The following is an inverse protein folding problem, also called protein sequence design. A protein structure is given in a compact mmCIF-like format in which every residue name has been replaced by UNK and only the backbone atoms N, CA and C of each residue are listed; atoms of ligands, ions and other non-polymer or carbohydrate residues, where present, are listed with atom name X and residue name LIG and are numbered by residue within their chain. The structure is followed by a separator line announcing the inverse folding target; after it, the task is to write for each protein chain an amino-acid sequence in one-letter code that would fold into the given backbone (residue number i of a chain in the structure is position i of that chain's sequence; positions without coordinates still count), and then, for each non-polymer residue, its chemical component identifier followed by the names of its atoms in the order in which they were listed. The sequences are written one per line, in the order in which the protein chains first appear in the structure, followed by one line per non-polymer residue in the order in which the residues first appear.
data_IF_607327022637
#
_entry.id   IF_607327022637
#
_cell.length_a   1.000
_cell.length_b   1.000
_cell.length_c   1.000
_cell.angle_alpha   90.00
_cell.angle_beta   90.00
_cell.angle_gamma   90.00
#
_symmetry.space_group_name_H-M   'P 1'
#
loop_
_entity.id
_entity.type
_entity.pdbx_description
1 polymer ?
#
# COMPACT_ATOMS: atom_id res chain seq x y z
N UNK A 1 -11.83 -30.64 8.20
CA UNK A 1 -11.71 -30.15 6.61
C UNK A 1 -10.54 -30.21 6.25
N UNK A 2 -10.16 -31.09 5.11
CA UNK A 2 -9.12 -31.13 4.56
C UNK A 2 -8.49 -29.45 3.90
N UNK A 3 -7.21 -29.38 4.45
CA UNK A 3 -6.72 -27.63 4.29
C UNK A 3 -5.59 -28.24 3.07
N UNK A 4 -6.38 -27.57 1.77
CA UNK A 4 -5.61 -27.81 0.42
C UNK A 4 -4.25 -27.05 0.81
N UNK A 5 -3.11 -26.99 0.65
CA UNK A 5 -2.33 -25.85 0.61
C UNK A 5 -1.64 -25.98 -0.76
N UNK A 6 -2.05 -24.76 -1.51
CA UNK A 6 -1.30 -24.30 -2.89
C UNK A 6 0.07 -24.21 -2.35
N UNK A 7 0.63 -24.73 -3.41
CA UNK A 7 2.45 -24.38 -3.06
C UNK A 7 2.19 -22.63 -3.76
N UNK A 8 3.54 -22.12 -3.25
CA UNK A 8 3.93 -20.79 -3.27
C UNK A 8 4.32 -20.83 -4.36
N UNK A 9 4.84 -21.33 -5.69
CA UNK A 9 4.89 -20.67 -6.68
C UNK A 9 3.97 -20.70 -7.70
N UNK A 10 3.31 -21.40 -7.47
CA UNK A 10 1.53 -21.75 -8.30
C UNK A 10 1.00 -20.19 -7.51
N UNK A 11 1.35 -20.04 -6.67
CA UNK A 11 0.30 -18.61 -6.08
C UNK A 11 1.01 -17.67 -6.69
N UNK A 12 2.26 -17.21 -6.84
CA UNK A 12 2.99 -16.29 -7.18
C UNK A 12 2.91 -16.19 -8.84
N UNK A 13 2.95 -17.09 -9.36
CA UNK A 13 2.55 -17.03 -11.47
C UNK A 13 1.10 -16.86 -11.43
N UNK A 14 0.26 -17.29 -10.26
CA UNK A 14 -1.38 -16.39 -10.67
C UNK A 14 -0.99 -14.92 -10.25
N UNK A 15 -0.49 -14.46 -9.19
CA UNK A 15 -0.20 -13.02 -8.78
C UNK A 15 0.23 -12.76 -10.12
N UNK A 16 1.52 -13.04 -10.46
CA UNK A 16 2.19 -12.32 -11.62
C UNK A 16 1.12 -12.15 -12.70
N UNK A 17 0.56 -13.30 -13.34
CA UNK A 17 -0.17 -13.13 -14.39
C UNK A 17 -1.67 -12.15 -14.46
N UNK A 18 -1.72 -12.02 -13.13
CA UNK A 18 -3.07 -11.17 -12.79
C UNK A 18 -2.30 -9.72 -12.83
N UNK A 19 -1.22 -9.06 -12.36
CA UNK A 19 -0.18 -7.85 -12.42
C UNK A 19 0.57 -7.40 -13.32
N UNK A 20 0.65 -8.26 -14.18
CA UNK A 20 1.40 -7.98 -15.01
C UNK A 20 0.97 -8.54 -16.80
N UNK A 21 0.27 -9.50 -16.54
CA UNK A 21 -0.12 -10.06 -17.90
C UNK A 21 -1.79 -9.43 -18.50
N UNK A 22 -2.66 -8.45 -17.32
CA UNK A 22 -3.53 -8.54 -17.31
C UNK A 22 -4.99 -9.22 -17.51
N UNK A 23 -4.72 -10.73 -16.86
CA UNK A 23 -5.15 -11.65 -16.34
C UNK A 23 -6.31 -11.15 -15.65
N UNK A 24 -7.49 -11.48 -15.82
CA UNK A 24 -8.92 -10.94 -14.99
C UNK A 24 -8.87 -12.59 -13.68
N UNK A 25 -9.06 -12.03 -12.57
CA UNK A 25 -9.06 -13.13 -11.31
C UNK A 25 -10.09 -14.26 -11.74
N UNK A 26 -11.14 -13.62 -12.67
CA UNK A 26 -12.28 -15.38 -12.39
C UNK A 26 -11.32 -15.98 -13.94
N UNK A 27 -10.85 -15.54 -14.95
CA UNK A 27 -10.08 -16.15 -15.28
C UNK A 27 -8.88 -17.09 -15.19
N UNK A 28 -8.09 -16.55 -14.31
CA UNK A 28 -7.17 -16.92 -13.44
C UNK A 28 -7.07 -18.28 -12.55
N UNK A 29 -8.36 -18.08 -11.84
CA UNK A 29 -9.47 -18.93 -11.13
C UNK A 29 -9.78 -19.64 -11.78
N UNK A 30 -10.50 -19.70 -12.52
CA UNK A 30 -10.60 -21.07 -13.76
C UNK A 30 -9.45 -22.13 -14.17
N UNK A 31 -8.45 -21.04 -14.72
CA UNK A 31 -7.38 -22.13 -15.46
C UNK A 31 -6.40 -22.62 -14.43
N UNK A 32 -6.47 -22.36 -13.48
CA UNK A 32 -5.67 -22.64 -11.82
C UNK A 32 -6.07 -23.57 -10.65
N UNK A 33 -7.85 -23.77 -11.11
CA UNK A 33 -8.60 -24.47 -10.31
C UNK A 33 -8.55 -23.83 -8.73
N UNK A 34 -8.29 -22.56 -8.54
CA UNK A 34 -8.75 -22.06 -7.19
C UNK A 34 -9.53 -20.67 -7.29
N UNK A 35 -10.74 -20.98 -6.15
CA UNK A 35 -11.81 -20.35 -5.75
C UNK A 35 -11.61 -18.43 -6.39
N UNK A 36 -12.13 -18.07 -6.24
CA UNK A 36 -11.73 -16.19 -6.76
C UNK A 36 -11.64 -15.79 -5.25
N UNK A 37 -12.59 -15.82 -4.25
CA UNK A 37 -12.16 -15.27 -2.87
C UNK A 37 -10.61 -15.55 -2.49
N UNK A 38 -10.02 -16.92 -3.07
CA UNK A 38 -8.77 -17.14 -2.12
C UNK A 38 -7.77 -16.34 -2.96
N UNK A 39 -8.02 -15.75 -4.43
CA UNK A 39 -7.26 -14.97 -4.84
C UNK A 39 -7.35 -13.56 -4.78
N UNK A 40 -8.20 -12.74 -4.40
CA UNK A 40 -8.73 -11.96 -3.36
C UNK A 40 -7.83 -11.73 -2.23
N UNK A 41 -8.14 -12.87 -1.51
CA UNK A 41 -7.15 -12.66 0.13
C UNK A 41 -5.91 -12.78 0.02
N UNK A 42 -5.43 -12.77 -1.45
CA UNK A 42 -3.71 -13.14 -1.76
C UNK A 42 -3.77 -11.84 -2.12
N UNK A 43 -4.23 -11.22 -3.12
CA UNK A 43 -4.09 -10.22 -3.60
C UNK A 43 -4.29 -8.73 -2.27
N UNK A 44 -5.05 -8.80 -1.66
CA UNK A 44 -5.53 -8.30 -0.45
C UNK A 44 -4.33 -7.97 0.48
N UNK A 45 -3.79 -9.29 0.88
CA UNK A 45 -3.20 -9.56 1.89
C UNK A 45 -1.16 -9.39 1.51
N UNK A 46 -1.08 -8.68 0.20
CA UNK A 46 0.19 -8.06 -0.49
C UNK A 46 -0.24 -7.47 -1.33
N UNK A 47 -0.67 -5.64 -1.08
CA UNK A 47 -0.73 -4.76 -0.95
C UNK A 47 0.99 -4.26 -0.82
N UNK A 48 1.55 -4.69 -1.73
CA UNK A 48 2.99 -4.38 -1.77
C UNK A 48 3.16 -3.05 -2.05
N UNK A 49 3.27 -2.25 -0.54
CA UNK A 49 3.55 -0.92 -1.24
C UNK A 49 2.14 0.36 0.12
N UNK A 50 1.43 -0.26 0.94
CA UNK A 50 1.20 0.12 2.42
C UNK A 50 2.47 0.64 3.48
N UNK A 51 2.69 1.52 3.02
CA UNK A 51 3.67 1.65 4.05
C UNK A 51 3.78 0.85 5.57
N UNK A 52 4.55 0.75 6.21
CA UNK A 52 4.66 0.05 7.84
C UNK A 52 3.79 1.27 8.65
N UNK A 53 2.97 0.51 9.46
CA UNK A 53 3.10 1.42 10.78
C UNK A 53 3.86 2.77 11.22
N UNK A 54 5.09 2.00 11.48
CA UNK A 54 6.09 2.91 11.53
C UNK A 54 6.35 3.53 10.59
N UNK A 55 6.75 3.65 9.12
CA UNK A 55 7.09 4.11 8.63
C UNK A 55 5.74 5.26 8.29
N UNK A 56 4.96 4.94 8.49
CA UNK A 56 3.50 6.03 8.61
C UNK A 56 3.79 6.80 9.61
N UNK A 57 4.38 6.55 10.97
CA UNK A 57 4.27 7.25 11.88
C UNK A 57 5.31 8.06 12.12
N UNK A 58 6.37 7.52 11.44
CA UNK A 58 8.04 8.53 11.14
C UNK A 58 7.51 9.62 10.34
N UNK A 59 6.77 8.94 9.07
CA UNK A 59 6.51 10.32 7.88
C UNK A 59 5.60 11.51 8.21
N UNK A 60 4.46 10.81 9.55
CA UNK A 60 3.21 12.05 10.09
C UNK A 60 4.44 12.81 11.36
N UNK A 61 5.15 12.25 11.68
CA UNK A 61 6.33 13.15 12.68
C UNK A 61 7.04 13.99 11.88
N UNK A 62 7.63 13.32 10.44
CA UNK A 62 8.41 14.31 9.48
C UNK A 62 7.34 15.85 9.25
N UNK A 63 6.49 15.50 8.60
CA UNK A 63 5.34 16.53 8.47
C UNK A 63 4.66 17.38 9.27
N UNK A 64 4.37 16.84 10.75
CA UNK A 64 4.16 17.84 11.61
C UNK A 64 5.46 19.01 12.25
N UNK A 65 6.54 18.62 12.12
CA UNK A 65 7.70 19.96 12.39
C UNK A 65 7.80 20.19 11.32
N UNK A 66 8.05 19.80 9.86
CA UNK A 66 7.79 20.77 8.47
C UNK A 66 7.05 21.55 8.91
N UNK A 67 5.54 21.65 9.30
CA UNK A 67 4.10 22.23 9.37
C UNK A 67 4.55 23.42 10.18
N UNK A 68 5.11 22.92 11.39
CA UNK A 68 5.62 24.00 12.99
C UNK A 68 6.50 24.88 11.95
N UNK A 69 8.00 24.70 11.53
CA UNK A 69 8.56 25.42 11.49
C UNK A 69 8.14 26.08 10.04
N UNK A 70 7.40 26.16 9.15
CA UNK A 70 6.32 27.17 8.08
C UNK A 70 5.73 28.01 8.72
N UNK A 71 5.23 27.02 10.18
CA UNK A 71 4.19 28.41 10.97
C UNK A 71 5.36 29.52 11.20
N UNK A 72 5.98 29.23 11.65
CA UNK A 72 7.50 29.93 13.11
C UNK A 72 7.80 30.82 11.68
N UNK A 73 8.11 30.55 10.53
CA UNK A 73 8.42 31.63 9.66
C UNK A 73 7.35 32.52 9.14
N UNK A 74 6.45 31.82 9.02
CA UNK A 74 5.02 32.82 8.66
C UNK A 74 4.86 33.79 9.39
N UNK A 75 4.47 32.93 10.55
CA UNK A 75 4.66 34.48 11.93
C UNK A 75 5.69 35.45 12.10
N UNK A 76 7.17 35.04 12.15
CA UNK A 76 8.03 36.21 11.79
C UNK A 76 8.13 37.12 10.55
N UNK A 77 7.44 36.80 9.72
CA UNK A 77 7.63 37.12 8.40
C UNK A 77 6.19 38.12 8.55
N UNK A 78 5.45 37.86 9.07
CA UNK A 78 3.98 38.96 9.21
C UNK A 78 4.58 40.03 10.21
N UNK A 79 5.30 39.52 11.59
CA UNK A 79 5.82 40.33 12.70
C UNK A 79 6.84 41.51 12.01
N UNK A 80 7.27 40.93 10.66
CA UNK A 80 8.39 41.92 10.23
C UNK A 80 7.70 42.85 9.22
N UNK A 81 6.55 42.52 8.23
CA UNK A 81 6.01 43.43 7.54
C UNK A 81 5.10 44.22 8.18
N UNK A 82 4.52 43.94 9.44
CA UNK A 82 3.57 44.92 10.46
C UNK A 82 4.85 45.94 11.17
N UNK A 83 5.81 45.98 11.32
CA UNK A 83 6.84 47.23 11.51
C UNK A 83 7.38 47.81 11.07
N UNK A 84 6.99 48.13 9.49
CA UNK A 84 7.37 49.02 8.09
C UNK A 84 6.14 49.43 8.54
#
# INVERSE_FOLDING_TARGET
MKKHRIALEVREQIISRIKNDGVSVAQAAKEHGVSEPTIYGWLGGKAKGAPSMLEYVKLKRERDELLRLVGEITLKLSETQKKR
#
